data_IF_701529391062
#
_entry.id   IF_701529391062
#
_cell.length_a   1.000
_cell.length_b   1.000
_cell.length_c   1.000
_cell.angle_alpha   90.00
_cell.angle_beta   90.00
_cell.angle_gamma   90.00
#
_symmetry.space_group_name_H-M   'P 1'
#
loop_
_entity.id
_entity.type
_entity.pdbx_description
1 polymer ?
#
# COMPACT_ATOMS: atom_id res chain seq x y z
N UNK A 1 9.83 8.67 9.89
CA UNK A 1 10.75 8.02 8.87
C UNK A 1 10.26 6.44 8.45
N UNK A 2 9.86 6.03 7.24
CA UNK A 2 9.19 5.11 6.96
C UNK A 2 9.83 4.33 6.29
N UNK A 3 10.96 4.51 6.05
CA UNK A 3 11.65 3.59 5.40
C UNK A 3 11.60 1.74 5.46
N UNK A 4 10.98 0.92 5.32
CA UNK A 4 11.54 -0.42 5.50
C UNK A 4 12.70 -1.05 4.87
N UNK A 5 13.50 -1.15 5.37
CA UNK A 5 15.17 -1.26 5.18
C UNK A 5 15.56 -2.68 4.49
N UNK A 6 13.89 -3.18 4.15
CA UNK A 6 14.73 -4.83 3.33
C UNK A 6 15.11 -4.84 2.13
N UNK A 7 15.27 -3.56 1.16
CA UNK A 7 15.34 -3.82 -0.31
C UNK A 7 16.84 -3.53 -0.43
N UNK A 8 17.52 -3.03 0.68
CA UNK A 8 19.10 -2.90 1.00
C UNK A 8 19.77 -3.99 1.17
N UNK A 9 18.89 -4.84 1.45
CA UNK A 9 19.44 -6.24 1.83
C UNK A 9 19.09 -7.55 0.59
N UNK A 10 18.14 -6.57 -0.05
CA UNK A 10 17.47 -7.66 -1.63
C UNK A 10 18.02 -7.00 -2.69
N UNK A 11 19.64 -6.43 -3.07
CA UNK A 11 19.43 -6.52 -3.81
C UNK A 11 18.73 -5.11 -4.81
N UNK A 12 18.96 -3.83 -4.05
CA UNK A 12 18.52 -2.73 -4.54
C UNK A 12 19.40 -2.25 -5.56
N UNK A 13 20.68 -2.58 -5.49
CA UNK A 13 21.45 -2.10 -6.74
C UNK A 13 21.10 -2.41 -8.41
N UNK A 14 20.74 -3.78 -7.89
CA UNK A 14 20.11 -4.31 -9.11
C UNK A 14 18.68 -4.22 -9.89
N UNK A 15 18.11 -4.01 -8.85
CA UNK A 15 16.50 -3.13 -9.22
C UNK A 15 16.74 -1.50 -9.79
N UNK A 16 18.02 -1.05 -8.86
CA UNK A 16 17.97 -0.08 -9.43
C UNK A 16 18.27 0.32 -10.90
N UNK A 17 19.46 -0.12 -11.14
CA UNK A 17 20.14 -0.80 -12.74
C UNK A 17 18.36 -0.92 -13.64
N UNK A 18 18.05 -2.28 -13.43
CA UNK A 18 16.37 -2.44 -14.10
C UNK A 18 15.78 -1.10 -14.16
N UNK A 19 15.70 0.09 -12.94
CA UNK A 19 14.76 0.72 -13.15
C UNK A 19 15.48 1.90 -14.31
N UNK A 20 16.74 1.97 -14.81
CA UNK A 20 17.11 3.03 -15.42
C UNK A 20 17.00 2.46 -17.36
N UNK A 21 16.38 1.12 -17.39
CA UNK A 21 16.16 0.86 -18.92
C UNK A 21 14.33 1.03 -18.58
N UNK A 22 13.70 1.46 -18.00
CA UNK A 22 12.50 1.96 -17.89
C UNK A 22 12.27 3.36 -17.97
N UNK A 23 12.14 3.61 -19.33
CA UNK A 23 11.77 5.80 -19.53
C UNK A 23 10.89 6.41 -18.19
N UNK A 24 10.89 7.20 -18.17
CA UNK A 24 10.47 8.18 -16.87
C UNK A 24 8.86 8.34 -17.41
N UNK A 25 8.77 8.34 -18.47
CA UNK A 25 7.01 8.70 -19.06
C UNK A 25 6.26 6.90 -19.21
N UNK A 26 6.98 6.38 -18.94
CA UNK A 26 6.08 4.76 -18.47
C UNK A 26 5.82 4.97 -16.69
N UNK A 27 5.69 5.77 -16.04
CA UNK A 27 5.25 5.57 -15.03
C UNK A 27 4.41 7.01 -14.90
N UNK A 28 3.31 6.66 -14.14
CA UNK A 28 2.74 7.77 -13.54
C UNK A 28 1.88 7.94 -12.58
N UNK A 29 2.17 9.43 -12.17
CA UNK A 29 1.33 9.86 -10.72
C UNK A 29 0.13 10.91 -10.95
N UNK A 30 -1.13 10.75 -10.75
CA UNK A 30 -1.89 11.77 -11.48
C UNK A 30 -3.23 11.44 -10.24
N UNK A 31 -3.47 12.75 -10.01
CA UNK A 31 -5.10 12.47 -8.84
C UNK A 31 -6.35 12.04 -9.30
N UNK A 32 -6.44 11.68 -8.51
CA UNK A 32 -7.53 10.13 -9.15
C UNK A 32 -9.13 10.85 -8.29
N UNK A 33 -10.09 11.35 -9.48
CA UNK A 33 -11.13 12.15 -9.18
C UNK A 33 -12.26 11.49 -8.80
N UNK A 34 -12.02 9.95 -8.89
CA UNK A 34 -13.56 9.47 -8.97
C UNK A 34 -13.02 7.52 -8.60
N UNK A 35 -12.08 7.85 -7.22
CA UNK A 35 -11.86 6.97 -6.80
C UNK A 35 -12.89 5.77 -6.11
N UNK A 36 -14.14 6.65 -6.43
CA UNK A 36 -15.41 5.73 -6.02
C UNK A 36 -15.96 4.82 -6.86
N UNK A 37 -15.59 5.33 -7.94
CA UNK A 37 -16.38 5.36 -9.04
C UNK A 37 -15.85 3.76 -9.68
N UNK A 38 -15.17 2.61 -9.44
CA UNK A 38 -14.94 1.44 -9.76
C UNK A 38 -14.42 0.70 -8.71
N UNK A 39 -13.66 -0.33 -9.48
CA UNK A 39 -12.94 -1.28 -8.46
C UNK A 39 -11.80 -0.79 -7.39
N UNK A 40 -11.38 0.55 -7.30
CA UNK A 40 -10.05 0.92 -6.65
C UNK A 40 -11.72 1.74 -5.47
N UNK A 41 -12.83 1.10 -5.68
CA UNK A 41 -13.81 1.69 -4.22
C UNK A 41 -13.58 1.08 -3.05
N UNK A 42 -12.21 -0.03 -3.27
CA UNK A 42 -12.07 -0.68 -2.28
C UNK A 42 -10.74 -0.45 -1.40
N UNK A 43 -10.39 0.83 -1.94
CA UNK A 43 -9.36 1.04 -1.68
C UNK A 43 -9.73 2.42 -0.82
N UNK A 44 -8.69 2.69 0.55
CA UNK A 44 -9.25 4.10 1.75
C UNK A 44 -8.10 4.29 2.28
N UNK A 45 -8.18 5.12 2.72
CA UNK A 45 -7.05 6.41 3.72
C UNK A 45 -7.53 5.47 5.50
N UNK A 46 -5.85 5.33 5.39
CA UNK A 46 -6.17 4.61 6.95
C UNK A 46 -5.59 6.12 7.82
N UNK A 47 -6.27 6.23 9.14
CA UNK A 47 -6.52 7.40 10.09
C UNK A 47 -5.80 6.81 10.95
N UNK A 48 -4.70 7.02 11.65
CA UNK A 48 -3.75 6.34 13.12
C UNK A 48 -3.60 7.72 13.92
N UNK A 49 -4.30 7.63 14.78
CA UNK A 49 -4.51 8.95 15.88
C UNK A 49 -3.78 8.53 16.83
N UNK A 50 -2.52 7.57 16.93
CA UNK A 50 -1.77 7.64 17.90
C UNK A 50 -0.28 6.83 17.40
N UNK A 51 0.09 7.39 16.08
CA UNK A 51 0.94 7.19 15.15
C UNK A 51 2.57 7.63 15.32
N UNK A 52 3.00 7.88 14.35
CA UNK A 52 4.01 8.48 13.86
C UNK A 52 4.80 9.48 14.58
N UNK A 53 3.08 10.08 14.74
CA UNK A 53 3.09 12.25 14.60
C UNK A 53 2.72 11.64 16.16
N UNK A 54 2.36 10.76 16.42
CA UNK A 54 2.46 10.85 17.84
C UNK A 54 0.75 11.41 18.42
N UNK A 55 0.56 11.11 19.69
CA UNK A 55 -0.85 10.64 20.06
C UNK A 55 -1.78 12.19 20.03
N UNK A 56 -2.93 11.56 19.55
CA UNK A 56 -3.89 12.76 18.58
C UNK A 56 -3.51 13.25 17.93
N UNK A 57 -2.58 13.04 17.20
CA UNK A 57 -2.17 13.54 16.01
C UNK A 57 -2.36 12.13 14.76
N UNK A 58 -2.81 12.72 13.79
CA UNK A 58 -3.41 12.08 12.02
C UNK A 58 -2.30 11.58 11.31
N UNK A 59 -1.82 10.82 11.76
CA UNK A 59 -0.69 9.94 11.34
C UNK A 59 -1.62 8.89 10.01
N UNK A 60 -1.19 8.65 8.74
CA UNK A 60 -1.37 8.33 7.99
C UNK A 60 -1.17 7.84 6.75
N UNK A 61 -1.94 6.44 6.01
CA UNK A 61 -1.51 5.54 5.03
C UNK A 61 -2.99 5.00 4.28
N UNK A 62 -2.72 4.07 3.52
CA UNK A 62 -3.26 3.38 2.48
C UNK A 62 -3.95 2.18 2.96
N UNK A 63 -4.92 1.64 2.48
CA UNK A 63 -5.33 0.12 3.06
C UNK A 63 -6.56 -0.39 1.83
N UNK A 64 -6.49 -1.54 1.81
CA UNK A 64 -7.64 -2.15 0.64
C UNK A 64 -8.43 -3.31 1.39
N UNK A 65 -9.93 -3.39 0.89
CA UNK A 65 -10.54 -4.17 1.48
C UNK A 65 -10.47 -5.58 0.69
N UNK A 66 -9.95 -6.32 1.49
CA UNK A 66 -10.02 -7.88 1.23
C UNK A 66 -11.10 -9.16 1.61
N UNK A 67 -12.07 -8.69 2.47
CA UNK A 67 -13.04 -9.33 2.56
C UNK A 67 -14.07 -7.68 3.64
N UNK A 68 -15.54 -8.72 3.78
CA UNK A 68 -16.59 -8.06 4.37
C UNK A 68 -16.13 -6.94 5.58
N UNK A 69 -15.06 -7.57 6.22
CA UNK A 69 -14.79 -6.55 7.59
C UNK A 69 -13.37 -6.82 7.36
N UNK A 70 -12.57 -6.84 6.94
CA UNK A 70 -11.23 -6.89 6.52
C UNK A 70 -10.20 -6.35 5.48
N UNK A 71 -9.43 -5.32 6.18
CA UNK A 71 -8.66 -4.40 4.75
C UNK A 71 -7.13 -4.97 5.53
N UNK A 72 -6.18 -4.50 4.69
CA UNK A 72 -4.90 -4.67 4.46
C UNK A 72 -4.04 -3.58 4.55
N UNK A 73 -3.45 -3.27 5.19
CA UNK A 73 -1.99 -1.94 4.86
C UNK A 73 -0.94 -2.63 5.49
N UNK A 74 0.15 -1.91 5.46
CA UNK A 74 1.38 -1.84 6.16
C UNK A 74 1.77 -2.17 7.62
N UNK A 75 2.28 -2.91 8.08
CA UNK A 75 2.70 -2.71 9.81
C UNK A 75 2.54 -1.22 10.21
N UNK A 76 3.70 -0.53 9.66
CA UNK A 76 4.42 0.77 10.12
C UNK A 76 3.09 1.72 9.80
N UNK A 77 1.89 1.07 9.09
CA UNK A 77 0.87 2.28 9.03
C UNK A 77 0.10 2.31 9.99
N UNK A 78 -0.39 1.21 11.21
CA UNK A 78 -0.78 0.98 12.27
C UNK A 78 -0.16 0.76 13.58
N UNK A 79 1.51 1.35 13.29
CA UNK A 79 2.52 1.35 14.53
C UNK A 79 2.41 2.63 14.95
N UNK A 80 2.67 2.71 16.02
CA UNK A 80 3.13 4.09 16.91
C UNK A 80 4.34 4.46 16.77
N UNK A 81 5.10 5.73 17.15
CA UNK A 81 6.29 6.16 17.03
C UNK A 81 7.60 5.47 17.73
N UNK A 82 7.60 4.86 18.63
CA UNK A 82 7.76 3.70 19.41
C UNK A 82 8.21 2.61 18.48
N UNK A 83 7.43 2.41 17.69
CA UNK A 83 7.32 0.93 16.89
C UNK A 83 6.02 -0.30 17.26
N UNK A 84 5.60 0.07 18.58
CA UNK A 84 4.69 -0.77 18.89
C UNK A 84 3.39 -0.22 18.10
N UNK A 85 2.37 -1.75 17.93
CA UNK A 85 0.93 -1.30 18.03
C UNK A 85 0.22 -0.65 18.27
N UNK A 86 -0.46 0.39 17.36
CA UNK A 86 -1.44 1.03 18.04
C UNK A 86 -2.93 0.53 18.50
N UNK A 87 -3.20 1.07 19.71
CA UNK A 87 -4.04 -0.07 19.72
C UNK A 87 -5.48 0.37 18.65
N UNK A 88 -6.44 -0.40 18.15
CA UNK A 88 -7.58 -0.78 17.56
C UNK A 88 -8.54 0.74 17.42
N UNK A 89 -8.68 0.64 18.44
CA UNK A 89 -9.36 2.04 18.46
C UNK A 89 -8.77 3.25 18.02
N UNK A 90 -7.50 3.33 18.00
CA UNK A 90 -7.42 4.54 17.33
C UNK A 90 -6.96 4.91 15.74
N UNK A 91 -7.72 3.42 15.12
CA UNK A 91 -7.53 3.23 13.54
C UNK A 91 -8.90 3.55 13.36
N UNK A 92 -8.35 4.40 11.91
CA UNK A 92 -10.08 4.41 11.31
C UNK A 92 -9.60 3.84 9.83
N UNK A 93 -10.46 3.45 8.80
CA UNK A 93 -10.35 3.42 7.58
C UNK A 93 -11.51 4.13 6.94
N UNK A 94 -11.03 5.23 6.29
CA UNK A 94 -11.63 5.90 5.09
C UNK A 94 -12.06 5.38 4.07
N UNK A 95 -12.92 4.90 3.49
CA UNK A 95 -13.19 4.08 2.58
C UNK A 95 -13.62 5.64 1.18
N UNK A 96 -13.06 5.42 0.45
CA UNK A 96 -13.33 6.45 -0.92
C UNK A 96 -13.04 7.84 -0.29
N UNK A 97 -12.59 8.33 0.47
CA UNK A 97 -12.14 9.45 0.75
C UNK A 97 -11.56 10.33 -0.31
N UNK A 98 -12.33 11.65 -0.29
CA UNK A 98 -11.86 12.71 -1.21
C UNK A 98 -12.11 13.98 -0.86
N UNK A 99 -10.69 14.34 -0.35
CA UNK A 99 -11.00 15.64 0.27
C UNK A 99 -11.39 15.82 1.82
N UNK A 100 -12.15 16.91 1.87
CA UNK A 100 -13.12 16.70 3.00
C UNK A 100 -14.38 15.75 2.84
N UNK A 101 -14.23 15.17 2.00
CA UNK A 101 -15.60 13.86 2.23
C UNK A 101 -14.91 12.94 2.80
N UNK A 102 -15.38 12.26 3.47
CA UNK A 102 -15.35 11.21 4.43
C UNK A 102 -16.84 10.57 4.03
N UNK A 103 -17.18 9.54 2.95
CA UNK A 103 -18.42 8.98 2.64
C UNK A 103 -18.62 7.63 3.78
N UNK A 104 -17.26 7.04 4.15
CA UNK A 104 -17.49 6.10 4.94
C UNK A 104 -15.93 6.24 6.27
N UNK A 105 -15.97 5.67 7.53
CA UNK A 105 -15.12 5.99 8.38
C UNK A 105 -15.88 4.64 9.06
N UNK A 106 -14.82 3.41 8.83
CA UNK A 106 -14.85 2.25 9.15
C UNK A 106 -14.08 2.21 10.74
N UNK A 107 -14.09 1.29 11.77
CA UNK A 107 -13.47 1.12 12.86
C UNK A 107 -12.80 -0.22 13.33
N UNK A 108 -11.50 -0.27 13.42
CA UNK A 108 -10.52 -1.30 13.97
C UNK A 108 -10.89 -1.32 14.66
N UNK A 109 -11.47 -3.27 14.87
CA UNK A 109 -11.10 -3.43 16.36
C UNK A 109 -10.43 -5.13 16.74
N UNK A 110 -9.69 -5.24 15.80
CA UNK A 110 -8.30 -5.88 16.01
C UNK A 110 -7.50 -5.98 14.45
N UNK A 111 -5.86 -6.37 14.99
CA UNK A 111 -5.19 -5.92 14.04
C UNK A 111 -4.66 -7.31 14.20
N UNK A 112 -4.33 -8.42 12.98
CA UNK A 112 -3.20 -9.58 12.89
C UNK A 112 -2.08 -9.24 12.15
N UNK A 113 -0.43 -9.25 12.69
CA UNK A 113 0.50 -8.61 12.26
C UNK A 113 0.83 -10.37 11.11
N UNK A 114 1.40 -9.69 10.45
CA UNK A 114 1.83 -11.31 9.42
C UNK A 114 3.38 -11.14 9.94
N UNK A 115 3.43 -12.71 10.07
CA UNK A 115 4.77 -12.97 10.59
C UNK A 115 5.72 -12.29 9.57
N UNK A 116 7.27 -11.78 9.97
CA UNK A 116 8.40 -11.34 8.78
C UNK A 116 7.61 -10.57 8.02
N UNK A 117 6.45 -10.07 7.55
CA UNK A 117 6.40 -9.13 7.07
C UNK A 117 5.76 -7.36 7.22
N UNK A 118 6.17 -6.29 6.39
CA UNK A 118 5.30 -5.10 7.16
C UNK A 118 3.97 -5.28 6.22
N UNK A 119 3.25 -6.03 7.12
CA UNK A 119 2.05 -5.85 6.73
C UNK A 119 1.31 -6.70 7.75
N UNK A 120 -0.07 -5.98 7.61
CA UNK A 120 -1.41 -6.01 9.15
C UNK A 120 -2.75 -6.63 8.28
N UNK A 121 -3.39 -7.53 8.72
CA UNK A 121 -4.46 -7.41 8.47
C UNK A 121 -5.63 -6.74 9.51
N UNK A 122 -6.27 -6.32 8.78
CA UNK A 122 -7.50 -5.54 10.01
C UNK A 122 -8.55 -5.74 9.88
N UNK A 123 -9.33 -6.26 11.50
CA UNK A 123 -10.64 -6.68 11.27
C UNK A 123 -11.45 -4.83 11.84
N UNK A 124 -12.36 -4.84 10.65
CA UNK A 124 -13.30 -3.82 11.29
C UNK A 124 -14.91 -3.89 11.50
N UNK A 125 -15.09 -3.41 12.86
CA UNK A 125 -16.53 -3.54 13.68
C UNK A 125 -17.95 -3.47 12.35
N UNK A 126 -17.78 -2.71 11.03
CA UNK A 126 -18.89 -2.64 10.34
C UNK A 126 -18.45 -3.29 8.96
N UNK A 127 -19.43 -4.31 8.46
CA UNK A 127 -20.01 -4.99 7.07
C UNK A 127 -19.72 -4.29 6.01
N UNK A 128 -18.36 -3.49 5.42
CA UNK A 128 -18.34 -2.43 5.03
C UNK A 128 -18.68 -2.91 3.49
N UNK A 129 -18.55 -4.00 3.28
CA UNK A 129 -19.17 -4.60 2.02
C UNK A 129 -19.88 -3.79 1.56
N UNK A 130 -21.43 -4.29 2.84
CA UNK A 130 -22.63 -4.17 2.25
C UNK A 130 -22.63 -2.40 2.85
N UNK A 131 -21.82 -2.19 3.83
CA UNK A 131 -22.26 -0.87 4.52
C UNK A 131 -22.37 0.76 2.84
N UNK A 132 -21.10 0.26 2.12
CA UNK A 132 -20.47 0.87 1.26
C UNK A 132 -21.25 0.23 -0.48
N UNK A 133 -21.47 -0.85 0.03
CA UNK A 133 -22.03 -1.57 -1.75
C UNK A 133 -20.17 -1.91 -2.55
N UNK A 134 -19.68 -2.16 -2.03
CA UNK A 134 -18.21 -2.31 -2.53
C UNK A 134 -18.10 -3.66 -2.15
N UNK A 135 -17.39 -4.74 -3.79
CA UNK A 135 -16.76 -5.94 -3.52
C UNK A 135 -14.93 -5.48 -3.09
N UNK A 136 -15.00 -6.40 -2.41
CA UNK A 136 -13.34 -6.50 -1.46
C UNK A 136 -12.41 -7.00 -3.39
N UNK A 137 -11.64 -6.53 -2.93
CA UNK A 137 -10.20 -6.95 -4.20
C UNK A 137 -9.68 -8.12 -3.96
N UNK A 138 -9.76 -9.04 -4.79
CA UNK A 138 -8.66 -10.49 -5.19
C UNK A 138 -7.59 -10.05 -4.70
N UNK A 139 -6.92 -11.75 -4.28
CA UNK A 139 -5.34 -11.63 -4.50
C UNK A 139 -4.56 -12.57 -5.36
N UNK A 140 -3.93 -12.00 -5.67
CA UNK A 140 -2.99 -12.68 -7.11
C UNK A 140 -2.68 -14.26 -6.54
N UNK A 141 -2.57 -15.27 -7.18
CA UNK A 141 -2.08 -16.74 -6.78
C UNK A 141 -0.44 -16.50 -6.82
N UNK A 142 0.13 -17.58 -6.10
CA UNK A 142 1.27 -17.94 -6.11
C UNK A 142 1.73 -18.10 -7.40
N UNK A 143 1.39 -18.66 -8.53
CA UNK A 143 1.55 -19.02 -10.03
C UNK A 143 1.47 -17.17 -10.33
N UNK A 144 0.20 -16.58 -10.44
CA UNK A 144 0.22 -14.90 -11.13
C UNK A 144 1.30 -14.55 -10.66
N UNK A 145 1.72 -14.23 -9.36
CA UNK A 145 3.22 -14.00 -8.79
C UNK A 145 3.95 -14.02 -9.16
N UNK A 146 4.77 -15.46 -9.46
CA UNK A 146 5.98 -15.59 -10.51
C UNK A 146 5.71 -15.41 -11.74
N UNK A 147 4.47 -15.19 -12.43
CA UNK A 147 4.55 -14.73 -13.63
C UNK A 147 5.04 -13.51 -13.91
N UNK A 148 5.28 -12.98 -12.58
CA UNK A 148 6.20 -11.37 -13.09
C UNK A 148 7.03 -11.27 -13.71
N UNK A 149 7.00 -10.23 -15.22
CA UNK A 149 8.44 -10.48 -15.86
C UNK A 149 8.25 -8.44 -15.55
N UNK A 150 9.77 -8.70 -15.38
CA UNK A 150 10.48 -6.92 -16.11
C UNK A 150 9.65 -6.26 -17.05
N UNK A 151 9.62 -5.04 -16.19
CA UNK A 151 8.81 -3.98 -16.83
C UNK A 151 6.97 -4.30 -17.30
N UNK A 152 6.34 -5.15 -16.33
CA UNK A 152 5.34 -5.50 -16.56
C UNK A 152 4.64 -4.39 -15.47
N UNK A 153 2.93 -3.91 -16.34
CA UNK A 153 2.64 -2.48 -16.25
C UNK A 153 1.72 -3.11 -15.03
N UNK A 154 2.13 -2.27 -13.74
CA UNK A 154 1.20 -2.52 -12.52
C UNK A 154 0.56 -1.28 -12.17
N UNK A 155 -0.93 -0.89 -11.23
CA UNK A 155 -1.73 0.15 -10.62
C UNK A 155 -1.86 0.00 -9.21
N UNK A 156 -2.11 1.16 -9.15
CA UNK A 156 -2.68 1.72 -7.67
C UNK A 156 -3.23 2.63 -7.38
N UNK A 157 -3.88 2.93 -6.63
CA UNK A 157 -4.91 3.90 -5.62
C UNK A 157 -4.05 4.30 -4.10
N UNK A 158 -3.65 5.39 -3.88
CA UNK A 158 -3.25 5.63 -3.03
C UNK A 158 -3.58 6.54 -2.64
N UNK A 159 -3.12 7.29 -0.89
CA UNK A 159 -3.14 8.62 -0.42
C UNK A 159 -2.57 9.12 -0.02
N UNK A 160 -1.02 9.92 -1.38
CA UNK A 160 0.47 10.47 -0.83
C UNK A 160 -0.04 11.83 -0.09
N UNK A 161 1.16 12.16 0.34
CA UNK A 161 1.31 14.04 0.47
C UNK A 161 1.66 14.23 -0.78
N UNK A 162 0.36 15.07 -1.28
CA UNK A 162 0.55 16.04 -2.16
C UNK A 162 0.43 17.67 -1.99
N UNK A 163 1.76 18.41 -1.98
CA UNK A 163 1.22 19.95 -1.94
C UNK A 163 0.95 20.04 -0.21
N UNK A 164 1.58 19.18 0.60
CA UNK A 164 1.17 19.25 2.08
C UNK A 164 -0.24 18.74 2.53
N UNK A 165 -1.27 17.97 1.63
CA UNK A 165 -2.19 17.26 1.87
C UNK A 165 -2.51 15.90 1.44
N UNK A 166 -2.68 14.98 2.06
CA UNK A 166 -3.12 13.27 1.86
C UNK A 166 -4.38 12.63 1.96
N UNK A 167 -5.32 13.68 1.51
CA UNK A 167 -6.66 13.27 2.02
C UNK A 167 -7.21 13.04 0.39
N UNK A 168 -6.38 12.81 -0.82
CA UNK A 168 -7.01 12.63 -1.89
C UNK A 168 -5.77 11.75 -2.52
N UNK A 169 -7.10 11.15 -3.33
CA UNK A 169 -6.92 9.78 -3.92
C UNK A 169 -5.82 10.36 -4.85
N UNK A 170 -4.71 9.19 -5.12
CA UNK A 170 -3.87 9.45 -6.51
C UNK A 170 -3.43 8.11 -7.08
N UNK A 171 -3.64 8.23 -8.43
CA UNK A 171 -3.72 7.06 -9.24
C UNK A 171 -2.31 6.56 -9.47
N UNK A 172 -1.53 5.58 -9.51
CA UNK A 172 -0.54 5.26 -10.53
C UNK A 172 -0.10 4.14 -11.44
N UNK A 173 0.58 4.32 -12.14
CA UNK A 173 1.08 3.40 -13.18
C UNK A 173 2.20 3.15 -13.08
N UNK A 174 2.30 2.03 -12.17
CA UNK A 174 4.17 1.34 -12.00
C UNK A 174 4.15 1.07 -12.56
N UNK A 175 5.95 -0.09 -12.99
CA UNK A 175 6.41 -1.26 -13.45
C UNK A 175 7.50 -1.72 -12.41
N UNK A 176 7.22 -3.55 -13.00
CA UNK A 176 7.66 -4.49 -11.90
C UNK A 176 9.00 -4.09 -12.38
N UNK A 177 9.99 -4.41 -11.54
CA UNK A 177 11.62 -4.61 -12.04
C UNK A 177 11.98 -6.28 -11.47
N UNK A 178 11.64 -6.62 -10.78
CA UNK A 178 12.17 -8.02 -9.78
C UNK A 178 11.61 -7.87 -8.30
N UNK A 179 11.46 -9.77 -8.49
CA UNK A 179 11.21 -9.77 -6.92
C UNK A 179 12.74 -9.71 -6.23
N UNK A 180 12.36 -9.55 -4.91
CA UNK A 180 13.53 -9.62 -4.38
C UNK A 180 14.33 -11.27 -3.81
N UNK A 181 15.32 -10.67 -3.18
CA UNK A 181 16.41 -12.34 -3.24
C UNK A 181 15.60 -13.55 -2.91
N UNK A 182 14.67 -13.19 -1.78
CA UNK A 182 14.49 -14.18 -0.98
C UNK A 182 12.87 -14.44 -1.39
N UNK A 183 12.13 -13.68 -2.47
CA UNK A 183 10.71 -13.55 -2.78
C UNK A 183 9.80 -13.10 -1.60
N UNK A 184 10.43 -12.19 -0.58
CA UNK A 184 9.43 -11.52 0.13
C UNK A 184 8.83 -10.06 -0.34
N UNK A 185 9.71 -9.32 -1.84
CA UNK A 185 9.49 -8.43 -1.51
C UNK A 185 9.10 -8.08 -3.44
N UNK A 186 8.03 -7.05 -3.90
CA UNK A 186 8.08 -7.11 -5.52
C UNK A 186 9.25 -5.71 -5.34
N UNK A 187 9.89 -5.80 -6.36
CA UNK A 187 10.63 -3.96 -6.29
C UNK A 187 10.19 -3.64 -7.59
N UNK A 188 10.06 -2.60 -8.12
CA UNK A 188 9.42 -0.90 -8.48
C UNK A 188 9.68 -0.53 -9.48
N UNK A 189 9.70 0.25 -10.44
CA UNK A 189 10.00 1.51 -10.30
C UNK A 189 8.65 2.65 -10.64
N UNK A 190 8.60 3.08 -9.40
CA UNK A 190 7.02 3.46 -8.85
C UNK A 190 7.25 5.18 -8.43
N UNK A 191 6.36 5.74 -8.82
CA UNK A 191 6.47 7.78 -8.57
C UNK A 191 6.03 7.17 -6.92
N UNK A 192 6.32 6.50 -5.77
CA UNK A 192 5.70 6.47 -4.44
C UNK A 192 5.77 7.37 -3.79
N UNK A 193 5.23 8.25 -2.95
CA UNK A 193 5.22 9.44 -1.98
C UNK A 193 4.65 8.18 -0.70
N UNK A 194 5.35 9.21 0.60
CA UNK A 194 4.59 9.37 1.91
C UNK A 194 3.51 9.52 1.88
N UNK A 195 2.70 8.30 2.66
CA UNK A 195 1.63 8.25 2.40
C UNK A 195 0.86 6.93 1.57
N UNK A 196 1.55 6.77 0.39
CA UNK A 196 1.37 5.44 -0.05
C UNK A 196 1.18 4.05 0.21
N UNK A 197 1.70 3.99 1.37
CA UNK A 197 2.30 2.60 1.99
C UNK A 197 1.19 1.90 2.67
N UNK A 198 0.77 0.85 1.73
CA UNK A 198 -0.42 -0.03 2.35
C UNK A 198 -1.39 0.05 0.98
N UNK A 199 -0.93 1.06 -0.12
CA UNK A 199 -2.04 0.77 -1.09
C UNK A 199 -1.55 -0.59 -2.22
N UNK A 200 -2.47 -1.13 -2.63
CA UNK A 200 -2.23 -2.32 -3.61
C UNK A 200 -1.86 -2.55 -4.56
N UNK A 201 -0.87 -3.51 -5.34
CA UNK A 201 -0.38 -2.85 -6.41
C UNK A 201 -1.48 -4.08 -7.17
N UNK A 202 -1.74 -3.33 -8.19
CA UNK A 202 -3.14 -4.10 -8.85
C UNK A 202 -2.65 -4.35 -10.61
N UNK A 203 -2.79 -5.53 -10.89
CA UNK A 203 -2.96 -5.70 -12.65
C UNK A 203 -3.90 -4.91 -13.18
N UNK A 204 -4.76 -4.86 -14.56
CA UNK A 204 -5.51 -4.38 -15.32
C UNK A 204 -7.24 -4.70 -15.01
N UNK A 205 -6.92 -6.22 -14.12
CA UNK A 205 -8.19 -6.23 -13.72
C UNK A 205 -8.54 -6.40 -12.18
N UNK A 206 -7.31 -5.31 -11.21
CA UNK A 206 -7.60 -5.44 -10.14
C UNK A 206 -7.22 -6.01 -9.09
N UNK A 207 -6.56 -7.40 -9.61
CA UNK A 207 -5.75 -8.29 -8.60
C UNK A 207 -4.75 -8.14 -7.98
N UNK A 208 -4.76 -8.29 -6.45
CA UNK A 208 -3.95 -7.57 -5.97
C UNK A 208 -2.22 -8.97 -5.85
N UNK A 209 -1.53 -8.03 -6.05
CA UNK A 209 -0.04 -8.88 -6.17
C UNK A 209 1.04 -8.65 -4.92
N UNK A 210 0.87 -7.19 -4.68
CA UNK A 210 1.92 -6.72 -3.14
C UNK A 210 1.10 -5.73 -2.57
N UNK A 211 1.71 -5.54 -1.28
CA UNK A 211 1.50 -4.03 -0.65
C UNK A 211 2.58 -3.05 -0.79
N UNK A 212 2.83 -2.20 -0.84
CA UNK A 212 3.24 -0.88 -1.71
C UNK A 212 3.73 0.15 -0.01
N UNK A 213 5.19 -0.23 -0.07
CA UNK A 213 5.62 -0.28 1.25
C UNK A 213 6.89 0.68 1.20
N UNK A 214 7.01 1.42 0.80
CA UNK A 214 8.11 2.04 0.54
C UNK A 214 8.93 2.63 -0.33
N UNK A 215 10.22 3.86 -0.67
CA UNK A 215 10.56 4.22 -1.86
C UNK A 215 11.46 5.28 -1.40
N UNK A 216 12.45 5.32 -2.49
CA UNK A 216 13.56 6.12 -1.90
C UNK A 216 13.36 7.91 -2.32
N UNK A 217 12.29 8.35 -2.93
CA UNK A 217 11.85 9.42 -3.16
C UNK A 217 10.44 9.83 -2.47
N UNK A 218 10.42 9.64 -1.32
CA UNK A 218 9.12 10.20 -0.34
C UNK A 218 8.39 11.11 -0.48
N UNK A 219 9.51 12.57 -1.38
CA UNK A 219 8.74 13.87 -1.18
C UNK A 219 9.21 14.00 -2.59
N UNK A 220 9.24 13.52 -3.88
CA UNK A 220 9.14 13.81 -5.02
C UNK A 220 10.92 14.65 -5.41
N UNK A 221 11.51 14.50 -3.84
CA UNK A 221 12.76 15.74 -4.18
C UNK A 221 13.85 15.22 -3.16
N UNK A 222 14.07 13.91 -3.09
CA UNK A 222 15.45 13.24 -2.24
C UNK A 222 16.94 13.33 -3.28
N UNK A 223 17.74 13.54 -2.34
CA UNK A 223 18.90 13.36 -3.03
C UNK A 223 19.41 11.82 -2.98
N UNK A 224 18.90 10.47 -2.50
CA UNK A 224 19.29 9.79 -2.36
C UNK A 224 20.03 9.12 -3.74
N UNK A 225 20.76 8.50 -4.20
CA UNK A 225 20.94 7.72 -5.56
C UNK A 225 20.03 7.08 -6.14
N UNK A 226 18.92 6.29 -5.98
CA UNK A 226 18.19 5.89 -6.23
C UNK A 226 16.71 6.34 -6.76
N UNK A 227 17.02 7.85 -5.93
CA UNK A 227 15.48 8.70 -6.11
C UNK A 227 15.03 9.11 -7.65
N UNK A 228 16.19 9.42 -8.06
CA UNK A 228 16.24 10.06 -9.58
C UNK A 228 15.44 8.57 -10.39
N UNK A 229 15.56 7.43 -10.50
CA UNK A 229 14.82 6.62 -10.58
C UNK A 229 13.60 5.82 -10.61
N UNK A 230 13.31 6.62 -9.40
CA UNK A 230 11.95 6.42 -8.53
C UNK A 230 11.66 4.80 -7.89
N UNK A 231 13.06 4.40 -7.69
CA UNK A 231 13.58 3.25 -6.94
C UNK A 231 11.86 2.49 -5.72
N UNK A 232 11.06 1.84 -5.93
CA UNK A 232 10.63 1.61 -4.70
C UNK A 232 10.16 0.56 -4.74
N UNK A 233 9.33 -0.36 -3.30
CA UNK A 233 8.96 -1.76 -3.80
C UNK A 233 7.65 -2.02 -2.25
N UNK A 234 7.85 -3.19 -2.57
CA UNK A 234 6.67 -3.47 -1.40
C UNK A 234 6.53 -5.00 -1.03
N UNK A 235 5.58 -5.49 -0.56
CA UNK A 235 5.27 -6.56 0.11
C UNK A 235 4.84 -7.58 -0.99
N UNK A 236 5.58 -8.63 -1.18
CA UNK A 236 4.58 -9.45 -1.94
C UNK A 236 3.59 -10.39 -1.01
N UNK A 237 2.54 -10.77 -1.95
CA UNK A 237 1.65 -11.58 -1.42
C UNK A 237 2.03 -13.42 -1.42
N UNK A 238 3.15 -13.29 -2.20
CA UNK A 238 3.85 -14.78 -2.41
C UNK A 238 3.84 -15.60 -1.32
N UNK A 239 3.44 -16.72 -0.84
CA UNK A 239 3.18 -17.88 -0.11
C UNK A 239 2.60 -17.32 1.63
N UNK A 240 3.17 -17.12 2.36
CA UNK A 240 2.75 -17.10 3.61
C UNK A 240 2.09 -16.04 3.98
N UNK A 241 2.36 -14.85 3.40
CA UNK A 241 1.16 -13.45 3.73
C UNK A 241 0.01 -13.81 2.87
N UNK A 242 -0.35 -14.73 1.67
CA UNK A 242 -1.54 -14.97 1.09
C UNK A 242 -2.24 -15.76 1.98
N UNK A 243 -1.68 -16.56 2.55
CA UNK A 243 -2.28 -17.57 3.39
C UNK A 243 -2.62 -17.59 4.76
N UNK A 244 -1.73 -16.24 5.53
CA UNK A 244 -2.19 -16.05 6.64
C UNK A 244 -3.67 -14.76 6.38
N UNK A 245 -3.81 -13.86 5.19
CA UNK A 245 -4.90 -13.23 4.73
C UNK A 245 -6.35 -14.10 4.50
N UNK A 246 -5.81 -15.10 4.02
CA UNK A 246 -7.01 -15.47 3.76
C UNK A 246 -7.48 -16.46 5.31
N UNK A 247 -6.72 -16.51 5.92
CA UNK A 247 -7.14 -17.57 7.14
C UNK A 247 -7.43 -16.36 8.39
N UNK A 248 -7.63 -14.81 7.65
CA UNK A 248 -8.04 -13.88 9.03
C UNK A 248 -9.13 -13.43 8.51
N UNK A 249 -9.82 -14.00 7.46
CA UNK A 249 -10.51 -13.21 6.29
C UNK A 249 -12.00 -12.62 6.60
N UNK A 250 -12.40 -12.30 7.37
CA UNK A 250 -14.37 -12.12 7.24
C UNK A 250 -14.61 -11.14 6.68
#
# INVERSE_FOLDING_TARGET
NYYYNGMENHNASAAYHKAKKVDSSQIVIKRYNYAHKNKYKAVGRVSNMDGWKGPGKDSMGTGFMVGNHTFVTNAHVVDKKNGQRTSPSKIKFQLNRDGKKIPYQFHAIKIYKVPSYDMVVVETKENMAQKANVQPLKLATNQQIKRLKFNKKLYSLGYPVMNGNNTYAYWNKLRFLQEASNQSELMTKDKFRAGDSGSPMVDSQYVVYGVRTYGYNLRGSSNHPYAKQEVAGGESLYGNPRVFILKHNK
#
